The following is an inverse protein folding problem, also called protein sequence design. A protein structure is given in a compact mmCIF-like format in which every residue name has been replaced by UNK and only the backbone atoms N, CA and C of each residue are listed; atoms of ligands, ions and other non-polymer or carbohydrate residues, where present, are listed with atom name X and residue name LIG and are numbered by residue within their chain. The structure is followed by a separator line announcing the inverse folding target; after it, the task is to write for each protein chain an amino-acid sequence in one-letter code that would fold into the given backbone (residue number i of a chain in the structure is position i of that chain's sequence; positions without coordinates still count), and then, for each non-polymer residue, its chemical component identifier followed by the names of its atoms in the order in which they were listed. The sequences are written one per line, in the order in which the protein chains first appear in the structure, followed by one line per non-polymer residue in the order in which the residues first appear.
data_IF_732655520886
#
_entry.id   IF_732655520886
#
_cell.length_a   1.000
_cell.length_b   1.000
_cell.length_c   1.000
_cell.angle_alpha   90.00
_cell.angle_beta   90.00
_cell.angle_gamma   90.00
#
_symmetry.space_group_name_H-M   'P 1'
#
loop_
_entity.id
_entity.type
_entity.pdbx_description
1 polymer ?
#
# COMPACT_ATOMS: atom_id res chain seq x y z
N UNK A 1 5.17 1.37 -21.62
CA UNK A 1 3.81 1.43 -20.72
C UNK A 1 3.70 0.67 -19.27
N UNK A 2 4.61 1.05 -18.42
CA UNK A 2 4.89 0.18 -17.30
C UNK A 2 4.07 1.35 -16.16
N UNK A 3 2.96 1.15 -16.04
CA UNK A 3 2.12 1.83 -14.52
C UNK A 3 3.33 1.04 -13.62
N UNK A 4 3.81 1.50 -13.11
CA UNK A 4 4.99 1.19 -11.49
C UNK A 4 4.00 2.15 -10.57
N UNK A 5 2.98 1.42 -10.19
CA UNK A 5 2.16 1.51 -9.15
C UNK A 5 3.01 0.71 -7.67
N UNK A 6 2.56 1.37 -6.58
CA UNK A 6 3.28 1.07 -5.63
C UNK A 6 2.64 -0.65 -5.51
N UNK A 7 3.26 -1.89 -5.18
CA UNK A 7 2.94 -2.74 -4.89
C UNK A 7 2.73 -3.34 -3.19
N UNK A 8 1.28 -2.58 -2.94
CA UNK A 8 1.24 -2.43 -1.25
C UNK A 8 1.16 -4.17 -0.72
N UNK A 9 1.09 -5.59 -0.94
CA UNK A 9 0.95 -7.01 -0.45
C UNK A 9 2.84 -6.45 0.05
N UNK A 10 3.36 -6.03 -0.22
CA UNK A 10 5.00 -6.00 0.25
C UNK A 10 5.36 -4.75 0.83
N UNK A 11 4.87 -3.94 1.27
CA UNK A 11 5.04 -2.72 2.27
C UNK A 11 3.86 -2.77 3.84
N UNK A 12 4.49 -2.09 4.71
CA UNK A 12 4.02 -2.07 5.68
C UNK A 12 3.09 -1.32 5.90
N UNK A 13 1.76 -1.33 6.17
CA UNK A 13 0.64 -0.39 5.33
C UNK A 13 0.44 1.14 6.28
N UNK A 14 1.22 0.91 7.77
CA UNK A 14 1.41 2.08 8.46
C UNK A 14 2.40 3.03 8.02
N UNK A 15 3.60 1.98 7.71
CA UNK A 15 4.83 2.98 7.51
C UNK A 15 4.85 3.58 5.82
N UNK A 16 3.64 2.73 5.04
CA UNK A 16 3.65 3.29 3.64
C UNK A 16 2.50 4.55 3.82
N UNK A 17 1.86 4.72 4.98
CA UNK A 17 0.45 5.89 4.98
C UNK A 17 1.20 6.97 5.46
N UNK A 18 2.79 7.07 6.56
CA UNK A 18 3.73 8.09 6.89
C UNK A 18 4.44 8.36 6.09
N UNK A 19 4.88 7.59 5.04
CA UNK A 19 5.50 7.78 3.99
C UNK A 19 4.77 8.98 2.68
N UNK A 20 3.65 7.80 2.26
CA UNK A 20 2.66 8.87 1.59
C UNK A 20 2.58 10.30 2.37
N UNK A 21 1.66 10.28 3.66
CA UNK A 21 1.50 11.38 3.87
C UNK A 21 2.96 12.56 4.28
N UNK A 22 3.90 12.26 4.34
CA UNK A 22 5.33 13.16 4.17
C UNK A 22 5.12 13.88 2.66
N UNK A 23 5.06 12.94 1.79
CA UNK A 23 5.21 12.95 0.31
C UNK A 23 4.25 14.08 0.13
N UNK A 24 2.75 13.93 0.53
CA UNK A 24 1.99 14.70 -0.01
C UNK A 24 1.82 15.94 0.70
N UNK A 25 2.49 16.50 2.02
CA UNK A 25 2.78 17.34 2.53
C UNK A 25 3.54 18.28 1.71
N UNK A 26 4.90 17.52 1.48
CA UNK A 26 5.95 18.19 0.96
C UNK A 26 5.96 18.70 -0.73
N UNK A 27 4.67 17.94 -1.24
CA UNK A 27 4.37 17.93 -2.68
C UNK A 27 2.96 19.70 -2.40
N UNK A 28 2.80 19.81 -1.39
CA UNK A 28 1.66 20.63 -1.67
C UNK A 28 0.23 19.96 -1.92
N UNK A 29 0.04 18.82 -1.92
CA UNK A 29 -1.14 17.98 -2.22
C UNK A 29 -1.01 17.81 -3.49
N UNK A 30 -0.37 17.69 -4.59
CA UNK A 30 -0.16 17.64 -5.76
C UNK A 30 0.15 16.09 -5.82
N UNK A 31 0.28 15.24 -4.90
CA UNK A 31 0.56 13.67 -4.79
C UNK A 31 -0.23 12.77 -5.80
N UNK A 32 0.18 12.41 -6.76
CA UNK A 32 -0.82 11.04 -7.26
C UNK A 32 -0.51 9.59 -7.29
N UNK A 33 -0.99 8.84 -6.32
CA UNK A 33 -0.64 7.80 -6.42
C UNK A 33 -1.12 6.81 -6.83
N UNK A 34 -0.16 5.79 -8.14
CA UNK A 34 -0.74 4.65 -8.59
C UNK A 34 -0.73 3.36 -7.73
N UNK A 35 -1.39 2.50 -7.30
CA UNK A 35 -1.48 1.61 -6.52
C UNK A 35 -1.42 0.01 -6.84
N UNK A 36 -0.74 -0.90 -7.27
CA UNK A 36 -1.34 -2.11 -7.69
C UNK A 36 -0.59 -3.98 -6.54
N UNK A 37 -1.62 -4.70 -6.79
CA UNK A 37 -1.63 -6.06 -6.58
C UNK A 37 0.11 -6.87 -6.45
N UNK A 38 1.08 -6.59 -7.54
CA UNK A 38 1.46 -7.14 -8.34
C UNK A 38 1.34 -8.43 -8.87
N UNK A 39 1.40 -8.73 -9.87
CA UNK A 39 0.96 -9.60 -10.79
C UNK A 39 2.01 -11.07 -11.52
N UNK A 40 3.55 -10.33 -10.90
CA UNK A 40 4.35 -11.30 -11.33
C UNK A 40 4.87 -12.52 -10.28
N UNK A 41 4.60 -13.87 -11.15
CA UNK A 41 4.83 -14.93 -10.46
C UNK A 41 6.16 -14.70 -9.29
N UNK A 42 7.39 -14.01 -10.08
CA UNK A 42 8.64 -14.06 -9.53
C UNK A 42 8.87 -13.30 -8.39
N UNK A 43 7.53 -12.06 -8.20
CA UNK A 43 7.87 -11.21 -7.08
C UNK A 43 7.09 -12.10 -6.09
N UNK A 44 6.08 -12.89 -6.03
CA UNK A 44 5.42 -13.69 -5.07
C UNK A 44 6.68 -14.88 -4.61
N UNK A 45 7.32 -15.67 -5.61
CA UNK A 45 8.08 -16.26 -4.95
C UNK A 45 9.44 -15.33 -3.92
N UNK A 46 9.79 -14.52 -4.87
CA UNK A 46 10.56 -13.43 -4.00
C UNK A 46 10.52 -12.85 -2.84
N UNK A 47 9.05 -12.98 -2.18
CA UNK A 47 8.64 -12.24 -0.95
C UNK A 47 7.83 -13.18 -0.64
N UNK A 48 8.00 -14.88 -1.12
CA UNK A 48 7.14 -15.81 -0.09
C UNK A 48 5.71 -15.89 -0.06
N UNK A 49 5.34 -14.81 -0.55
CA UNK A 49 3.84 -14.29 -0.48
C UNK A 49 2.63 -15.09 -1.95
N UNK A 50 1.79 -15.88 -1.60
CA UNK A 50 0.83 -16.90 -2.44
C UNK A 50 0.55 -15.31 -3.04
N UNK A 51 -0.08 -15.94 -4.08
CA UNK A 51 -1.16 -14.90 -5.07
C UNK A 51 -2.01 -14.41 -3.89
N UNK A 52 -2.99 -15.32 -3.88
CA UNK A 52 -4.37 -15.38 -2.77
C UNK A 52 -4.30 -14.28 -1.52
N UNK A 53 -2.77 -14.46 -0.87
CA UNK A 53 -2.49 -13.84 0.40
C UNK A 53 -1.66 -12.51 -0.22
N UNK A 54 -1.60 -12.15 -1.04
CA UNK A 54 -1.00 -11.26 -1.67
C UNK A 54 -2.29 -10.00 -2.15
N UNK A 55 -2.97 -11.36 -2.45
CA UNK A 55 -4.76 -10.37 -2.79
C UNK A 55 -4.87 -9.34 -1.61
N UNK A 56 -5.44 -10.45 -0.62
CA UNK A 56 -5.78 -9.97 0.62
C UNK A 56 -4.56 -8.66 1.13
N UNK A 57 -3.56 -9.13 1.33
CA UNK A 57 -2.76 -7.99 1.80
C UNK A 57 -2.87 -6.67 0.96
N UNK A 58 -2.78 -6.87 -0.21
CA UNK A 58 -3.09 -5.43 -0.79
C UNK A 58 -4.87 -4.90 -0.44
N UNK A 59 -5.45 -5.47 -0.51
CA UNK A 59 -7.20 -4.64 0.02
C UNK A 59 -6.80 -4.36 1.05
N UNK A 60 -6.28 -4.98 2.29
CA UNK A 60 -6.40 -4.59 3.75
C UNK A 60 -5.58 -3.30 3.76
N UNK A 61 -4.29 -3.06 3.31
CA UNK A 61 -3.86 -2.65 3.10
C UNK A 61 -4.15 -1.21 2.09
N UNK A 62 -5.02 -1.33 1.16
CA UNK A 62 -5.19 -0.05 0.54
C UNK A 62 -6.76 0.45 1.64
N UNK A 63 -7.50 -0.21 1.80
CA UNK A 63 -8.25 0.22 3.18
C UNK A 63 -7.80 0.96 4.20
N UNK A 64 -6.95 0.60 5.17
CA UNK A 64 -5.67 1.07 6.09
C UNK A 64 -5.51 2.38 5.29
N UNK A 65 -4.59 2.86 3.97
CA UNK A 65 -4.02 3.85 3.32
C UNK A 65 -5.12 4.85 3.46
N UNK A 66 -6.17 4.25 2.49
CA UNK A 66 -7.59 5.13 2.69
C UNK A 66 -8.13 6.27 4.24
N UNK A 67 -8.35 4.75 4.86
CA UNK A 67 -9.00 5.21 6.25
C UNK A 67 -7.90 5.89 6.85
N UNK A 68 -6.86 5.80 6.79
CA UNK A 68 -5.18 6.43 7.45
C UNK A 68 -5.78 8.38 7.05
N UNK A 69 -5.67 8.26 5.96
CA UNK A 69 -5.90 9.38 4.92
C UNK A 69 -6.21 10.68 5.67
N UNK A 70 -7.63 10.08 5.32
CA UNK A 70 -8.75 10.49 5.60
C UNK A 70 -9.67 11.00 7.04
N UNK A 71 -8.87 10.42 7.83
CA UNK A 71 -9.51 10.35 9.69
C UNK A 71 -8.35 11.44 10.00
N UNK A 72 -8.73 12.46 11.37
CA UNK A 72 -7.99 12.65 12.34
C UNK A 72 -6.82 11.94 13.37
N UNK A 73 -8.22 10.83 13.76
CA UNK A 73 -7.72 9.84 14.72
C UNK A 73 -8.15 8.62 14.46
N UNK A 74 -7.17 7.49 14.28
CA UNK A 74 -8.12 6.19 13.88
C UNK A 74 -6.96 5.34 14.22
N UNK A 75 -7.41 3.93 14.63
CA UNK A 75 -6.68 2.79 15.09
C UNK A 75 -7.19 1.64 14.46
N UNK A 76 -5.80 0.54 14.25
CA UNK A 76 -6.18 -0.35 12.83
C UNK A 76 -4.99 -1.71 13.51
N UNK A 77 -5.27 -2.86 13.56
CA UNK A 77 -4.62 -3.71 13.44
C UNK A 77 -4.15 -4.04 12.49
N UNK A 78 -2.77 -4.75 11.86
CA UNK A 78 -2.66 -5.33 10.74
C UNK A 78 -2.45 -6.92 11.20
N UNK A 79 -3.26 -7.62 9.95
CA UNK A 79 -3.74 -8.66 10.40
C UNK A 79 -2.54 -10.16 9.91
N UNK A 80 -1.21 -9.77 9.19
CA UNK A 80 -0.29 -10.33 8.39
C UNK A 80 0.85 -10.38 8.70
#
# INVERSE_FOLDING_TARGET
MAAEGLRLPFYHPIRLLEEIAMLDHLSEGRLELGVGRGISPREHDLWGLGRDQARQRSEEALEILLTGMTANTWESTVEW
#
